data_IF_421118663031
#
_entry.id   IF_421118663031
#
_cell.length_a   1.000
_cell.length_b   1.000
_cell.length_c   1.000
_cell.angle_alpha   90.00
_cell.angle_beta   90.00
_cell.angle_gamma   90.00
#
_symmetry.space_group_name_H-M   'P 1'
#
loop_
_entity.id
_entity.type
_entity.pdbx_description
1 polymer ?
#
# COMPACT_ATOMS: atom_id res chain seq x y z
N UNK A 1 -13.33 -8.02 -12.08
CA UNK A 1 -11.84 -7.25 -11.51
C UNK A 1 -10.81 -7.38 -12.57
N UNK A 2 -10.16 -8.52 -13.55
CA UNK A 2 -9.16 -8.66 -14.29
C UNK A 2 -9.36 -7.22 -15.46
N UNK A 3 -10.30 -6.15 -15.13
CA UNK A 3 -10.44 -5.13 -15.86
C UNK A 3 -10.77 -4.27 -15.26
N UNK A 4 -10.58 -3.18 -15.12
CA UNK A 4 -10.61 -1.60 -14.73
C UNK A 4 -12.34 -1.33 -14.79
N UNK A 5 -12.90 -2.36 -14.83
CA UNK A 5 -14.41 -2.16 -15.24
C UNK A 5 -15.49 -1.84 -14.21
N UNK A 6 -16.11 -1.13 -13.82
CA UNK A 6 -16.95 -0.86 -12.60
C UNK A 6 -18.02 -1.64 -12.56
N UNK A 7 -19.04 -2.00 -11.33
CA UNK A 7 -20.33 -3.06 -11.62
C UNK A 7 -21.14 -2.63 -12.36
N UNK A 8 -21.74 -1.30 -12.15
CA UNK A 8 -22.40 -0.48 -13.05
C UNK A 8 -22.00 -1.31 -14.75
N UNK A 9 -20.95 -0.47 -15.40
CA UNK A 9 -20.26 -1.05 -16.42
C UNK A 9 -20.64 -2.36 -16.82
N UNK A 10 -20.54 -3.26 -15.81
CA UNK A 10 -20.41 -4.71 -15.95
C UNK A 10 -22.28 -4.70 -16.32
N UNK A 11 -23.07 -4.33 -15.46
CA UNK A 11 -24.23 -4.29 -15.68
C UNK A 11 -25.01 -4.18 -17.15
N UNK A 12 -24.40 -2.75 -17.36
CA UNK A 12 -24.57 -1.90 -18.83
C UNK A 12 -24.28 -3.08 -20.18
N UNK A 13 -23.47 -3.82 -19.48
CA UNK A 13 -22.62 -4.42 -20.87
C UNK A 13 -23.64 -5.91 -20.66
N UNK A 14 -23.97 -5.89 -19.59
CA UNK A 14 -25.07 -7.50 -19.22
C UNK A 14 -26.47 -7.16 -20.17
N UNK A 15 -27.33 -6.12 -20.11
CA UNK A 15 -28.02 -5.76 -20.89
C UNK A 15 -28.22 -5.57 -22.34
N UNK A 16 -27.27 -4.74 -22.21
CA UNK A 16 -26.68 -5.08 -23.86
C UNK A 16 -26.72 -6.60 -24.41
N UNK A 17 -25.90 -7.42 -23.61
CA UNK A 17 -26.72 -8.73 -23.98
C UNK A 17 -27.75 -9.34 -23.99
N UNK A 18 -28.53 -8.78 -23.09
CA UNK A 18 -29.74 -9.52 -22.94
C UNK A 18 -30.58 -9.03 -24.09
N UNK A 19 -30.65 -7.56 -24.72
CA UNK A 19 -31.08 -7.25 -25.31
C UNK A 19 -31.06 -7.25 -27.14
N UNK A 20 -29.68 -7.91 -27.10
CA UNK A 20 -29.26 -8.73 -28.80
C UNK A 20 -29.47 -9.86 -28.57
N UNK A 21 -29.13 -10.84 -27.74
CA UNK A 21 -29.38 -12.31 -27.40
C UNK A 21 -31.26 -13.04 -27.29
N UNK A 22 -32.04 -11.46 -26.62
CA UNK A 22 -33.35 -11.90 -26.33
C UNK A 22 -33.17 -13.04 -25.18
N UNK A 23 -33.96 -14.09 -25.63
CA UNK A 23 -34.93 -15.01 -24.86
C UNK A 23 -33.63 -16.09 -24.23
N UNK A 24 -32.32 -16.29 -25.53
CA UNK A 24 -31.02 -17.12 -25.38
C UNK A 24 -29.77 -16.85 -24.17
N UNK A 25 -30.48 -15.59 -24.11
CA UNK A 25 -29.35 -14.36 -22.61
C UNK A 25 -30.56 -14.52 -21.29
N UNK A 26 -31.76 -14.33 -21.80
CA UNK A 26 -32.62 -13.94 -20.90
C UNK A 26 -32.82 -12.92 -20.10
N UNK A 27 -32.84 -12.60 -18.47
CA UNK A 27 -33.27 -11.40 -17.69
C UNK A 27 -31.61 -10.83 -17.61
N UNK A 28 -31.22 -9.62 -17.30
CA UNK A 28 -29.79 -9.62 -16.94
C UNK A 28 -30.27 -9.12 -15.46
N UNK A 29 -28.94 -9.22 -14.67
CA UNK A 29 -29.17 -9.25 -13.16
C UNK A 29 -29.16 -7.66 -13.07
N UNK A 30 -29.45 -7.45 -11.84
CA UNK A 30 -29.48 -5.89 -11.63
C UNK A 30 -28.20 -5.37 -10.71
N UNK A 31 -27.82 -4.50 -10.68
CA UNK A 31 -26.52 -3.83 -9.83
C UNK A 31 -26.52 -4.80 -8.47
N UNK A 32 -27.39 -4.89 -7.78
CA UNK A 32 -27.41 -5.56 -6.27
C UNK A 32 -27.19 -6.62 -6.34
N UNK A 33 -27.50 -7.55 -7.51
CA UNK A 33 -27.05 -8.81 -7.63
C UNK A 33 -25.77 -9.37 -7.66
N UNK A 34 -25.30 -8.22 -9.02
CA UNK A 34 -24.07 -8.12 -9.27
C UNK A 34 -23.17 -8.04 -8.01
N UNK A 35 -23.53 -6.95 -7.41
CA UNK A 35 -22.70 -6.77 -5.77
C UNK A 35 -22.41 -8.12 -4.67
N UNK A 36 -23.75 -8.52 -5.19
CA UNK A 36 -24.49 -9.69 -4.02
C UNK A 36 -23.43 -10.45 -4.45
N UNK A 37 -23.00 -11.23 -5.82
CA UNK A 37 -22.37 -12.13 -6.34
C UNK A 37 -20.53 -12.15 -6.12
N UNK A 38 -20.23 -10.56 -6.56
CA UNK A 38 -19.03 -10.48 -6.05
C UNK A 38 -18.40 -10.72 -4.86
N UNK A 39 -19.66 -9.90 -3.72
CA UNK A 39 -19.12 -10.27 -2.00
C UNK A 39 -19.07 -11.78 -1.50
N UNK A 40 -20.23 -12.35 -1.87
CA UNK A 40 -20.50 -14.16 -1.64
C UNK A 40 -18.98 -14.68 -2.29
N UNK A 41 -18.74 -14.56 -3.58
CA UNK A 41 -17.30 -15.15 -4.04
C UNK A 41 -16.66 -14.60 -3.07
N UNK A 42 -15.63 -13.43 -2.57
CA UNK A 42 -14.68 -12.93 -1.99
C UNK A 42 -15.53 -13.28 -0.20
N UNK A 43 -16.13 -13.85 0.10
CA UNK A 43 -16.19 -14.65 1.04
C UNK A 43 -16.54 -15.99 1.10
N UNK A 44 -16.41 -17.04 0.00
CA UNK A 44 -16.20 -17.85 -0.07
C UNK A 44 -14.78 -18.19 -0.22
N UNK A 45 -13.65 -17.27 -0.81
CA UNK A 45 -12.55 -17.36 -0.92
C UNK A 45 -11.53 -17.32 0.27
N UNK A 46 -12.19 -16.06 0.69
CA UNK A 46 -11.86 -15.90 2.81
C UNK A 46 -12.22 -16.56 3.85
N UNK A 47 -12.72 -17.79 3.31
CA UNK A 47 -13.21 -18.93 4.24
C UNK A 47 -12.82 -20.35 4.07
N UNK A 48 -11.76 -19.87 2.99
CA UNK A 48 -10.71 -21.44 2.51
C UNK A 48 -9.75 -21.85 3.39
N UNK A 49 -10.17 -23.02 3.97
CA UNK A 49 -10.00 -23.41 4.99
C UNK A 49 -8.12 -23.93 4.81
N UNK A 50 -7.17 -23.47 5.89
CA UNK A 50 -6.01 -23.48 6.26
C UNK A 50 -5.06 -23.43 4.87
N UNK A 51 -5.27 -22.04 4.22
CA UNK A 51 -4.88 -21.63 2.50
C UNK A 51 -3.06 -22.26 2.76
N UNK A 52 -2.70 -22.03 3.91
CA UNK A 52 -1.04 -22.04 4.22
C UNK A 52 -0.32 -23.13 5.10
N UNK A 53 -1.03 -24.27 5.59
CA UNK A 53 -1.01 -25.30 6.17
C UNK A 53 0.17 -26.48 5.54
N UNK A 54 0.47 -26.36 4.24
CA UNK A 54 1.39 -26.96 3.88
C UNK A 54 2.57 -26.56 3.09
N UNK A 55 2.42 -25.33 3.55
CA UNK A 55 3.58 -24.06 2.70
C UNK A 55 4.18 -23.15 4.00
N UNK A 56 5.99 -23.00 3.56
CA UNK A 56 6.39 -22.38 4.60
C UNK A 56 5.79 -20.68 3.48
N UNK A 57 5.42 -19.79 4.63
CA UNK A 57 4.84 -18.21 4.10
C UNK A 57 5.68 -17.25 5.27
N UNK A 58 5.71 -16.14 4.52
CA UNK A 58 5.63 -14.67 5.20
C UNK A 58 4.43 -14.33 5.27
N UNK A 59 4.18 -13.63 6.67
CA UNK A 59 2.99 -12.72 6.28
C UNK A 59 3.23 -10.80 6.56
N UNK A 60 2.10 -10.06 5.57
CA UNK A 60 2.60 -9.08 5.68
C UNK A 60 1.33 -8.32 6.38
N UNK A 61 1.57 -7.25 7.20
CA UNK A 61 0.58 -6.55 8.31
C UNK A 61 0.35 -5.18 8.23
N UNK A 62 -0.74 -4.38 7.58
CA UNK A 62 -0.56 -3.15 7.11
C UNK A 62 -2.01 -2.40 7.42
N UNK A 63 -2.15 -0.93 8.27
CA UNK A 63 -3.23 0.03 8.37
C UNK A 63 -3.42 0.77 7.13
N UNK A 64 -4.77 0.36 6.25
CA UNK A 64 -5.04 1.50 5.52
C UNK A 64 -6.02 2.24 6.34
N UNK A 65 -5.23 3.24 6.22
CA UNK A 65 -5.92 5.10 6.62
C UNK A 65 -7.20 5.13 6.19
N UNK A 66 -8.36 5.18 6.58
CA UNK A 66 -9.30 6.09 6.98
C UNK A 66 -10.22 6.31 6.00
N UNK A 67 -11.06 5.51 6.28
CA UNK A 67 -12.29 5.55 4.99
C UNK A 67 -13.21 6.42 6.29
N UNK A 68 -13.84 7.76 6.68
CA UNK A 68 -14.27 8.49 7.26
C UNK A 68 -14.17 8.07 9.27
N UNK A 69 -13.03 7.91 8.89
CA UNK A 69 -12.74 7.47 11.01
C UNK A 69 -13.12 5.98 10.96
N UNK A 70 -12.71 5.49 10.22
CA UNK A 70 -12.36 3.31 10.29
C UNK A 70 -10.95 3.20 9.84
N UNK A 71 -10.47 2.64 10.04
CA UNK A 71 -8.98 2.18 9.62
C UNK A 71 -9.34 0.28 9.13
N UNK A 72 -8.99 -0.11 8.31
CA UNK A 72 -8.65 -1.51 7.92
C UNK A 72 -7.53 -2.03 7.94
N UNK A 73 -7.31 -3.05 9.40
CA UNK A 73 -6.28 -3.87 9.52
C UNK A 73 -6.13 -4.88 8.70
N UNK A 74 -5.23 -5.13 8.10
CA UNK A 74 -5.02 -6.55 6.76
C UNK A 74 -4.31 -7.10 7.46
N UNK A 75 -3.91 -8.82 7.47
CA UNK A 75 -2.86 -9.54 7.34
C UNK A 75 -3.09 -10.07 6.10
N UNK A 76 -1.84 -10.26 5.71
CA UNK A 76 -1.94 -11.13 4.21
C UNK A 76 -0.83 -12.74 4.53
N UNK A 77 -0.65 -13.46 3.65
CA UNK A 77 0.13 -14.22 3.36
C UNK A 77 1.21 -13.93 2.07
N UNK A 78 2.43 -14.96 1.93
CA UNK A 78 3.04 -14.59 1.21
C UNK A 78 4.15 -15.73 1.04
N UNK A 79 4.77 -16.30 0.02
CA UNK A 79 6.16 -17.06 0.54
C UNK A 79 7.30 -16.52 0.96
N UNK A 80 7.24 -17.28 1.78
CA UNK A 80 8.39 -16.62 2.54
C UNK A 80 10.01 -16.72 1.83
N UNK A 81 9.93 -17.80 0.85
CA UNK A 81 11.52 -17.38 0.10
C UNK A 81 11.37 -16.46 -0.90
N UNK A 82 12.01 -15.19 -1.23
CA UNK A 82 11.49 -14.43 -2.15
C UNK A 82 12.21 -15.27 -3.73
N UNK A 83 11.31 -14.92 -4.77
CA UNK A 83 10.91 -15.68 -6.05
C UNK A 83 11.90 -14.80 -7.08
N UNK A 84 12.63 -14.28 -7.15
CA UNK A 84 13.47 -13.75 -7.99
C UNK A 84 12.55 -12.44 -8.80
N UNK A 85 11.62 -12.18 -8.30
CA UNK A 85 10.47 -11.10 -8.48
C UNK A 85 10.12 -10.42 -7.17
N UNK A 86 9.44 -9.18 -7.52
CA UNK A 86 8.86 -8.58 -6.53
C UNK A 86 7.22 -9.67 -6.40
N UNK A 87 6.71 -9.41 -5.15
CA UNK A 87 5.44 -10.01 -4.68
C UNK A 87 4.37 -9.65 -6.15
N UNK A 88 3.41 -10.14 -6.67
CA UNK A 88 2.53 -10.37 -7.36
C UNK A 88 1.08 -10.45 -6.13
N UNK A 89 0.28 -10.17 -7.14
CA UNK A 89 -1.75 -10.14 -6.27
C UNK A 89 -1.74 -11.50 -6.33
N UNK A 90 -1.19 -12.65 -7.11
CA UNK A 90 -1.41 -14.04 -7.21
C UNK A 90 -0.46 -14.85 -6.68
N UNK A 91 0.42 -14.34 -5.82
CA UNK A 91 1.05 -14.99 -4.50
C UNK A 91 0.81 -14.80 -3.07
N UNK A 92 -0.46 -13.63 -3.17
CA UNK A 92 -1.23 -13.43 -2.21
C UNK A 92 -2.25 -14.40 -1.35
N UNK A 93 -1.99 -14.33 -0.26
CA UNK A 93 -3.26 -15.43 0.42
C UNK A 93 -3.74 -13.94 1.45
N UNK A 94 -5.05 -13.89 1.67
CA UNK A 94 -5.67 -13.07 2.49
C UNK A 94 -6.09 -13.74 3.66
N UNK A 95 -4.95 -13.74 5.16
CA UNK A 95 -5.15 -14.28 6.03
C UNK A 95 -6.20 -13.88 7.40
N UNK A 96 -6.23 -12.13 7.11
CA UNK A 96 -7.44 -11.34 8.31
C UNK A 96 -7.53 -10.24 7.61
N UNK A 97 -8.96 -9.47 7.85
CA UNK A 97 -8.89 -8.67 7.27
C UNK A 97 -10.17 -7.99 8.97
N UNK A 98 -10.13 -6.90 9.15
CA UNK A 98 -10.72 -6.76 10.49
C UNK A 98 -10.87 -4.77 10.34
N UNK A 99 -12.01 -4.18 10.48
CA UNK A 99 -12.18 -2.83 10.75
C UNK A 99 -13.05 -2.32 12.03
N UNK A 100 -11.53 -0.98 12.39
CA UNK A 100 -11.92 -0.52 13.05
C UNK A 100 -11.89 0.85 13.59
N UNK A 101 -12.07 1.91 14.30
CA UNK A 101 -11.79 3.36 14.61
C UNK A 101 -10.02 3.54 14.90
N UNK A 102 -9.60 2.66 15.26
CA UNK A 102 -8.43 2.30 15.65
C UNK A 102 -7.78 1.09 16.06
N UNK A 103 -6.45 0.61 15.90
CA UNK A 103 -6.03 -0.52 16.55
C UNK A 103 -5.20 -0.38 17.82
N UNK A 104 -5.31 -0.62 18.89
CA UNK A 104 -3.71 -0.94 19.75
C UNK A 104 -2.87 -2.33 19.78
N UNK A 105 -1.82 -2.22 20.41
CA UNK A 105 -1.07 -3.44 20.22
C UNK A 105 -2.43 -4.97 20.66
N UNK A 106 -2.66 -4.94 21.40
CA UNK A 106 -3.60 -5.61 21.64
C UNK A 106 -4.65 -6.01 20.72
N UNK A 107 -4.95 -5.44 20.40
CA UNK A 107 -6.13 -5.63 18.90
C UNK A 107 -5.10 -6.46 17.91
N UNK A 108 -3.60 -5.96 17.54
CA UNK A 108 -2.72 -6.47 16.72
C UNK A 108 -2.64 -7.96 16.80
N UNK A 109 -2.62 -8.12 17.81
CA UNK A 109 -1.75 -9.09 18.56
C UNK A 109 -3.39 -10.44 18.37
N UNK A 110 -4.04 -10.05 18.72
CA UNK A 110 -5.07 -10.89 18.82
C UNK A 110 -5.62 -11.02 16.96
N UNK A 111 -5.62 -9.99 16.35
CA UNK A 111 -6.09 -9.96 15.02
C UNK A 111 -4.80 -11.09 14.30
N UNK A 112 -3.67 -10.99 14.76
CA UNK A 112 -2.24 -11.95 14.31
C UNK A 112 -2.23 -13.36 14.70
N UNK A 113 -2.81 -13.72 15.95
CA UNK A 113 -3.55 -14.83 16.67
C UNK A 113 -4.45 -15.50 15.21
N UNK A 114 -5.56 -14.86 15.58
CA UNK A 114 -6.53 -15.13 14.29
C UNK A 114 -6.45 -15.44 12.95
N UNK A 115 -5.50 -14.90 12.46
CA UNK A 115 -4.45 -14.85 10.87
C UNK A 115 -3.92 -16.02 10.90
N UNK A 116 -2.71 -15.74 12.21
CA UNK A 116 -2.37 -17.97 11.86
C UNK A 116 -3.21 -18.91 12.55
N UNK A 117 -4.36 -18.50 13.13
CA UNK A 117 -5.18 -19.96 13.02
C UNK A 117 -5.29 -20.03 11.91
N UNK A 118 -5.97 -19.35 11.16
CA UNK A 118 -6.91 -19.73 10.05
C UNK A 118 -5.72 -19.74 8.76
N UNK A 119 -4.48 -19.56 9.38
CA UNK A 119 -3.52 -19.98 7.72
C UNK A 119 -3.37 -21.39 7.79
N UNK A 120 -3.53 -22.10 9.35
CA UNK A 120 -2.84 -23.28 9.61
C UNK A 120 -1.48 -23.64 9.45
N UNK A 121 -0.57 -22.82 9.74
CA UNK A 121 0.35 -22.33 9.78
C UNK A 121 1.25 -21.50 10.56
N UNK A 122 2.10 -21.34 11.13
CA UNK A 122 2.73 -20.47 11.71
C UNK A 122 3.77 -19.69 10.35
N UNK A 123 3.92 -18.48 10.89
CA UNK A 123 4.82 -17.84 9.50
C UNK A 123 6.26 -17.47 9.71
N UNK A 124 7.08 -17.75 8.90
CA UNK A 124 8.28 -17.98 9.55
C UNK A 124 9.15 -16.37 9.71
N UNK A 125 8.34 -15.34 9.54
CA UNK A 125 8.53 -13.77 9.92
C UNK A 125 7.71 -12.99 9.22
N UNK A 126 6.95 -12.08 9.56
CA UNK A 126 6.31 -10.91 9.56
C UNK A 126 6.56 -9.72 8.99
N UNK A 127 6.39 -9.04 8.01
CA UNK A 127 6.69 -7.53 7.74
C UNK A 127 6.02 -6.66 7.47
N UNK A 128 6.04 -5.44 8.55
CA UNK A 128 5.53 -4.15 8.29
C UNK A 128 6.28 -2.96 8.48
N UNK A 129 4.97 -1.84 8.86
CA UNK A 129 5.87 -0.77 8.81
C UNK A 129 6.12 -0.30 9.94
N UNK A 130 6.63 0.92 10.46
CA UNK A 130 7.37 0.81 11.74
C UNK A 130 5.95 1.79 12.51
N UNK A 131 4.68 1.48 12.95
CA UNK A 131 3.84 2.13 12.99
C UNK A 131 3.95 1.75 14.81
N UNK A 132 3.81 2.13 15.99
CA UNK A 132 4.26 1.52 16.87
C UNK A 132 3.06 0.66 17.61
N UNK A 133 2.02 0.61 16.96
CA UNK A 133 1.08 -0.41 17.63
C UNK A 133 1.24 -1.43 17.00
N UNK A 134 1.75 -1.66 15.78
CA UNK A 134 1.86 -2.93 15.25
C UNK A 134 3.20 -3.50 15.24
N UNK A 135 4.36 -2.56 15.81
CA UNK A 135 5.44 -3.13 15.85
C UNK A 135 5.50 -3.58 17.30
N UNK A 136 4.53 -3.04 17.96
CA UNK A 136 4.91 -3.62 19.68
C UNK A 136 3.25 -4.93 19.40
N UNK A 137 2.74 -4.84 18.68
CA UNK A 137 1.37 -6.12 18.73
C UNK A 137 2.25 -7.57 17.96
N UNK A 138 2.95 -7.22 17.18
CA UNK A 138 4.35 -8.35 16.75
C UNK A 138 5.03 -8.95 17.33
N UNK A 139 5.85 -7.99 17.98
CA UNK A 139 6.83 -8.17 19.28
C UNK A 139 6.12 -8.89 20.37
N UNK A 140 5.31 -8.68 20.79
CA UNK A 140 4.42 -9.22 21.96
C UNK A 140 3.81 -10.54 21.95
N UNK A 141 3.58 -10.71 20.22
CA UNK A 141 3.09 -12.25 19.73
C UNK A 141 4.24 -13.00 19.34
N UNK A 142 5.74 -13.06 19.35
CA UNK A 142 6.55 -13.64 19.63
C UNK A 142 7.40 -13.80 18.39
N UNK A 143 6.76 -13.47 17.30
CA UNK A 143 7.15 -13.47 15.92
C UNK A 143 8.42 -12.66 15.39
N UNK A 144 9.48 -13.30 14.68
CA UNK A 144 10.21 -12.32 13.98
C UNK A 144 10.05 -11.16 13.11
N UNK A 145 10.01 -10.36 13.35
CA UNK A 145 9.77 -9.18 12.18
C UNK A 145 10.91 -8.40 11.58
N UNK A 146 10.80 -8.21 10.49
CA UNK A 146 11.56 -7.32 9.55
C UNK A 146 10.81 -6.17 9.24
N UNK A 147 11.37 -4.90 9.25
CA UNK A 147 10.65 -3.25 8.36
C UNK A 147 10.73 -3.26 7.57
N UNK A 148 9.69 -3.14 6.76
CA UNK A 148 9.92 -2.83 5.64
C UNK A 148 10.57 -1.69 5.18
N UNK A 149 11.27 -1.95 3.61
CA UNK A 149 12.26 -1.18 2.83
C UNK A 149 12.13 0.59 2.80
N UNK A 150 10.82 0.31 2.24
CA UNK A 150 10.05 1.61 1.58
C UNK A 150 9.96 2.21 3.06
N UNK A 151 9.39 2.42 3.60
CA UNK A 151 8.47 2.47 5.00
C UNK A 151 10.29 3.43 5.58
N UNK A 152 10.94 2.29 5.80
CA UNK A 152 12.32 2.25 6.75
C UNK A 152 12.81 3.30 6.16
N UNK A 153 13.55 3.69 4.61
CA UNK A 153 13.62 4.70 4.29
C UNK A 153 12.95 6.21 4.27
N UNK A 154 11.65 5.67 4.02
CA UNK A 154 11.41 7.32 4.48
C UNK A 154 11.12 7.81 5.52
N UNK A 155 11.13 6.60 6.85
CA UNK A 155 11.54 7.67 8.24
C UNK A 155 13.06 8.14 8.27
N UNK A 156 13.88 7.67 7.83
CA UNK A 156 15.33 8.17 7.87
C UNK A 156 15.50 9.51 7.48
N UNK A 157 14.57 9.34 6.11
CA UNK A 157 14.84 10.66 5.47
C UNK A 157 14.00 11.49 6.13
N UNK A 158 12.83 11.59 6.69
CA UNK A 158 11.78 11.97 7.40
C UNK A 158 12.71 12.50 8.89
N UNK A 159 13.51 12.00 9.62
CA UNK A 159 14.24 11.97 10.85
C UNK A 159 15.28 13.09 10.40
N UNK A 160 16.01 13.26 8.95
CA UNK A 160 17.25 14.01 8.78
C UNK A 160 16.41 15.12 8.23
N UNK A 161 15.77 15.52 7.18
CA UNK A 161 15.32 16.59 6.75
C UNK A 161 14.11 17.28 7.09
N UNK A 162 13.22 16.81 8.16
CA UNK A 162 11.49 17.23 8.18
C UNK A 162 11.54 18.75 8.88
N UNK A 163 12.89 19.03 9.57
CA UNK A 163 12.96 19.95 10.66
C UNK A 163 14.51 21.12 9.71
N UNK A 164 14.94 20.68 8.74
CA UNK A 164 16.05 21.61 8.27
C UNK A 164 15.40 22.81 7.19
N UNK A 165 16.34 24.11 8.10
CA UNK A 165 15.23 25.12 7.85
C UNK A 165 15.40 25.13 5.76
N UNK A 166 16.41 24.99 5.15
CA UNK A 166 16.78 25.26 3.83
C UNK A 166 15.38 23.84 3.20
N UNK A 167 15.56 22.67 3.69
CA UNK A 167 13.88 21.91 3.34
C UNK A 167 12.96 22.47 3.62
N UNK A 168 12.61 23.03 4.76
CA UNK A 168 11.00 23.14 5.65
C UNK A 168 10.96 24.64 4.19
N UNK A 169 11.84 25.44 3.92
CA UNK A 169 11.69 26.76 3.08
C UNK A 169 11.28 26.45 1.65
N UNK A 170 12.13 25.23 1.08
CA UNK A 170 11.96 24.95 -0.42
C UNK A 170 10.24 24.08 -0.38
N UNK A 171 9.88 23.44 0.30
CA UNK A 171 9.00 22.98 0.24
C UNK A 171 7.76 23.62 0.53
N UNK A 172 8.13 24.56 1.20
CA UNK A 172 6.91 25.85 1.58
C UNK A 172 6.51 26.56 0.41
N UNK A 173 7.98 26.85 -0.82
CA UNK A 173 7.93 27.51 -1.64
C UNK A 173 6.83 26.85 -2.73
N UNK A 174 7.55 25.53 -2.82
CA UNK A 174 6.79 24.42 -4.05
C UNK A 174 5.15 24.55 -3.70
N UNK A 175 4.87 24.61 -2.60
CA UNK A 175 3.39 24.44 -2.27
C UNK A 175 2.99 25.85 -2.36
N UNK A 176 3.73 26.87 -1.74
CA UNK A 176 2.80 28.31 -2.17
C UNK A 176 2.56 28.66 -3.93
N UNK A 177 3.91 28.14 -4.47
CA UNK A 177 4.13 27.81 -6.20
C UNK A 177 2.51 27.57 -6.64
N UNK A 178 2.79 25.80 -5.88
CA UNK A 178 2.01 25.08 -6.68
C UNK A 178 0.16 26.00 -6.08
N UNK A 179 -0.34 26.62 -5.31
CA UNK A 179 -1.43 27.32 -4.67
C UNK A 179 -1.35 28.57 -5.74
N UNK A 180 -0.97 29.09 -6.11
CA UNK A 180 -0.53 30.29 -6.93
C UNK A 180 -0.75 30.10 -8.45
N UNK A 181 -0.54 29.29 -9.01
CA UNK A 181 -0.53 28.96 -10.24
C UNK A 181 -1.04 28.32 -10.45
N UNK A 182 -2.01 27.03 -10.12
CA UNK A 182 -2.58 25.83 -10.41
C UNK A 182 -4.29 26.10 -11.43
N UNK A 183 -4.31 27.32 -11.26
CA UNK A 183 -5.27 27.77 -12.03
C UNK A 183 -5.32 28.67 -13.08
N UNK A 184 -4.11 28.31 -13.46
CA UNK A 184 -2.89 29.50 -14.68
C UNK A 184 -2.62 28.59 -15.97
N UNK A 185 -2.38 29.64 -16.87
CA UNK A 185 -1.35 29.00 -17.69
C UNK A 185 -0.19 28.10 -17.57
N UNK A 186 0.37 28.55 -16.42
CA UNK A 186 1.97 28.19 -15.83
C UNK A 186 1.42 26.92 -15.43
N UNK A 187 -0.05 25.86 -15.14
CA UNK A 187 -0.30 25.07 -14.01
C UNK A 187 0.65 23.73 -14.93
N UNK A 188 0.81 23.80 -16.08
CA UNK A 188 1.55 22.71 -16.97
C UNK A 188 3.31 22.11 -16.11
N UNK A 189 3.61 23.71 -15.19
CA UNK A 189 4.90 23.26 -14.63
C UNK A 189 5.29 23.35 -13.52
N UNK A 190 4.04 23.08 -12.83
CA UNK A 190 3.82 22.98 -11.51
C UNK A 190 4.54 21.53 -11.00
N UNK A 191 5.43 22.19 -9.59
CA UNK A 191 6.04 21.00 -8.73
C UNK A 191 4.53 19.78 -8.47
N UNK A 192 4.70 18.70 -8.39
CA UNK A 192 4.61 17.85 -7.73
C UNK A 192 3.58 17.48 -6.89
N UNK A 193 2.19 17.21 -6.62
CA UNK A 193 1.96 17.72 -5.36
C UNK A 193 1.87 16.80 -4.20
N UNK A 194 2.35 17.54 -2.96
CA UNK A 194 2.81 16.81 -1.54
C UNK A 194 1.84 16.36 -0.68
N UNK A 195 1.26 14.97 -0.48
CA UNK A 195 0.53 14.71 0.35
C UNK A 195 1.52 14.23 1.49
N UNK A 196 0.72 15.12 2.55
CA UNK A 196 1.71 14.94 3.87
C UNK A 196 2.03 14.16 4.38
N UNK A 197 1.54 13.36 4.75
CA UNK A 197 1.46 11.51 4.90
C UNK A 197 2.41 11.07 4.32
N UNK A 198 2.62 10.62 2.87
CA UNK A 198 3.88 10.02 1.97
C UNK A 198 5.20 11.11 1.59
N UNK A 199 5.22 12.37 2.02
CA UNK A 199 6.28 13.02 1.97
C UNK A 199 7.55 12.34 1.76
N UNK A 200 8.11 11.87 2.40
CA UNK A 200 9.45 11.20 2.11
C UNK A 200 9.36 10.08 1.45
N UNK A 201 8.12 8.88 1.19
CA UNK A 201 8.53 8.36 0.17
C UNK A 201 8.10 8.85 -1.36
N UNK A 202 7.54 9.86 -1.66
CA UNK A 202 7.39 10.65 -2.54
C UNK A 202 8.54 11.64 -3.20
N UNK A 203 9.22 11.94 -2.40
CA UNK A 203 10.70 13.06 -2.32
C UNK A 203 11.19 12.46 -3.60
N UNK A 204 11.38 11.66 -4.60
CA UNK A 204 12.20 11.18 -5.49
C UNK A 204 11.57 12.06 -6.74
N UNK A 205 10.15 12.35 -6.70
CA UNK A 205 9.73 13.26 -7.80
C UNK A 205 9.40 15.01 -7.81
N UNK A 206 9.94 15.22 -6.59
CA UNK A 206 10.26 16.64 -6.23
C UNK A 206 11.47 16.70 -6.92
N UNK A 207 12.63 15.60 -6.22
CA UNK A 207 14.18 15.87 -6.74
C UNK A 207 14.15 15.97 -8.36
N UNK A 208 13.42 14.70 -8.82
CA UNK A 208 13.62 15.11 -10.48
C UNK A 208 12.67 16.28 -11.09
N UNK A 209 11.48 16.99 -10.43
CA UNK A 209 10.99 18.09 -11.04
C UNK A 209 11.81 19.15 -10.56
N UNK A 210 12.60 19.23 -9.75
CA UNK A 210 12.87 19.97 -9.25
C UNK A 210 14.81 20.32 -10.31
N UNK A 211 15.17 19.67 -10.34
CA UNK A 211 16.62 19.05 -11.11
C UNK A 211 16.17 19.18 -13.24
N UNK A 212 15.17 18.73 -13.16
CA UNK A 212 14.24 18.98 -14.55
C UNK A 212 13.92 20.74 -14.54
N UNK A 213 13.50 21.56 -13.90
CA UNK A 213 13.29 22.64 -13.50
C UNK A 213 14.69 23.65 -14.18
N UNK A 214 15.75 23.08 -13.12
CA UNK A 214 16.69 23.95 -13.61
C UNK A 214 17.46 23.51 -14.69
N UNK A 215 17.25 22.66 -15.75
CA UNK A 215 17.70 21.89 -16.99
C UNK A 215 17.24 23.14 -17.66
N UNK A 216 15.93 23.25 -17.86
CA UNK A 216 15.47 24.17 -18.30
C UNK A 216 15.09 25.78 -18.40
N UNK A 217 15.74 25.69 -16.90
CA UNK A 217 15.56 27.23 -16.51
C UNK A 217 15.61 28.51 -17.70
N UNK A 218 17.25 28.15 -18.57
CA UNK A 218 17.53 29.51 -19.17
C UNK A 218 16.81 29.08 -20.64
N UNK A 219 15.92 28.71 -20.78
CA UNK A 219 15.15 28.15 -21.94
C UNK A 219 13.53 28.67 -21.73
N UNK A 220 13.48 28.86 -20.82
CA UNK A 220 12.01 29.42 -20.06
C UNK A 220 11.70 30.63 -20.76
N UNK A 221 10.27 31.07 -21.47
CA UNK A 221 10.14 32.36 -21.42
C UNK A 221 10.00 33.25 -19.73
N UNK A 222 10.52 34.57 -19.93
CA UNK A 222 10.70 35.47 -19.28
C UNK A 222 9.48 35.44 -17.74
N UNK A 223 8.56 34.84 -18.11
CA UNK A 223 7.47 34.94 -16.97
C UNK A 223 7.52 34.09 -16.23
N UNK A 224 7.69 33.13 -16.97
CA UNK A 224 8.34 31.33 -16.03
C UNK A 224 9.44 31.57 -15.71
N UNK A 225 10.22 32.32 -16.13
CA UNK A 225 11.89 32.55 -15.06
C UNK A 225 11.63 33.19 -13.79
N UNK A 226 10.73 34.32 -13.88
CA UNK A 226 10.59 35.02 -12.81
C UNK A 226 9.60 33.81 -11.75
N UNK A 227 8.77 33.20 -12.11
CA UNK A 227 7.67 32.50 -11.26
C UNK A 227 8.61 31.35 -10.73
N UNK A 228 9.82 30.66 -11.20
CA UNK A 228 10.22 29.40 -10.67
C UNK A 228 12.09 30.57 -10.35
N UNK A 229 12.05 31.42 -10.66
CA UNK A 229 13.89 32.20 -10.11
C UNK A 229 13.98 31.18 -8.56
N UNK A 230 13.21 31.33 -8.29
CA UNK A 230 14.22 30.66 -6.26
C UNK A 230 14.03 29.29 -6.78
N UNK A 231 14.21 28.74 -7.98
CA UNK A 231 14.70 27.36 -7.81
C UNK A 231 16.23 26.77 -7.67
N UNK A 232 17.04 28.38 -8.27
CA UNK A 232 18.60 28.29 -8.21
C UNK A 232 18.99 28.35 -7.11
N UNK A 233 18.56 28.81 -5.96
CA UNK A 233 19.06 28.95 -4.54
C UNK A 233 18.91 27.55 -3.92
N UNK A 234 18.02 26.54 -4.75
CA UNK A 234 18.11 25.20 -4.15
C UNK A 234 19.25 24.29 -4.57
N UNK A 235 19.40 24.71 -5.90
CA UNK A 235 20.47 23.96 -6.70
C UNK A 235 21.26 22.74 -5.83
N UNK A 236 21.87 23.07 -4.72
CA UNK A 236 22.74 22.56 -3.86
C UNK A 236 22.23 21.53 -2.46
N UNK A 237 20.93 21.72 -2.33
CA UNK A 237 19.94 20.85 -1.81
C UNK A 237 19.31 19.69 -2.63
N UNK A 238 19.14 20.32 -4.05
CA UNK A 238 18.90 19.15 -5.01
C UNK A 238 19.54 18.39 -5.39
N UNK A 239 20.55 18.68 -5.33
CA UNK A 239 21.93 17.67 -5.58
C UNK A 239 22.34 16.78 -4.48
N UNK A 240 21.95 17.10 -3.56
CA UNK A 240 22.23 16.43 -2.27
C UNK A 240 21.50 14.94 -2.30
N UNK A 241 19.86 16.13 -2.11
CA UNK A 241 18.29 15.07 -2.24
C UNK A 241 18.37 13.90 -3.60
N UNK A 242 19.15 14.45 -4.65
CA UNK A 242 19.37 13.37 -5.97
C UNK A 242 20.10 12.02 -5.58
N UNK A 243 21.20 12.70 -4.90
CA UNK A 243 22.36 11.64 -4.13
C UNK A 243 21.58 10.70 -3.74
N UNK A 244 20.89 11.42 -2.42
CA UNK A 244 20.37 10.46 -1.00
C UNK A 244 19.29 9.77 -2.52
N UNK A 245 18.53 9.89 -2.72
CA UNK A 245 17.20 9.26 -3.69
C UNK A 245 17.90 8.48 -4.31
N UNK A 246 18.85 8.51 -5.14
CA UNK A 246 19.63 7.36 -6.10
C UNK A 246 20.08 6.27 -5.09
N UNK A 247 20.70 6.42 -3.84
CA UNK A 247 20.61 5.43 -2.91
C UNK A 247 19.77 5.02 -2.46
N UNK A 248 18.69 5.49 -2.48
CA UNK A 248 17.53 4.75 -1.73
C UNK A 248 16.54 4.21 -2.97
N UNK A 249 16.74 4.82 -4.05
CA UNK A 249 15.71 3.59 -5.40
C UNK A 249 17.06 2.07 -5.85
N UNK A 250 17.95 2.80 -5.95
CA UNK A 250 19.20 1.52 -6.03
C UNK A 250 18.83 0.26 -4.69
N UNK A 251 18.43 0.40 -3.37
CA UNK A 251 18.81 -0.26 -2.62
C UNK A 251 17.30 -0.85 -2.11
N UNK A 252 16.29 -0.18 -2.69
CA UNK A 252 15.17 -0.46 -2.81
C UNK A 252 14.73 -1.58 -3.30
N UNK A 253 15.44 -1.00 -5.20
CA UNK A 253 15.41 -1.93 -6.43
C UNK A 253 16.13 -3.59 -6.19
N UNK A 254 17.35 -3.59 -5.46
CA UNK A 254 18.12 -4.43 -5.01
C UNK A 254 16.84 -5.46 -4.24
N UNK A 255 16.57 -4.75 -3.49
CA UNK A 255 16.38 -6.00 -2.26
C UNK A 255 14.57 -6.12 -2.38
N UNK A 256 13.62 -5.33 -3.73
CA UNK A 256 12.44 -5.92 -3.89
C UNK A 256 12.51 -6.98 -5.30
N UNK A 257 14.07 -6.97 -5.81
CA UNK A 257 13.64 -7.82 -6.93
C UNK A 257 14.55 -9.02 -7.26
N UNK A 258 15.75 -9.15 -6.48
CA UNK A 258 16.48 -9.98 -5.93
C UNK A 258 15.93 -10.38 -4.24
N UNK A 259 15.61 -10.04 -3.35
CA UNK A 259 15.20 -10.39 -2.55
C UNK A 259 16.30 -9.76 -1.40
N UNK A 260 16.05 -9.77 -0.30
CA UNK A 260 17.10 -9.97 0.95
C UNK A 260 17.49 -10.82 2.16
N UNK A 261 19.16 -11.23 1.48
CA UNK A 261 19.62 -11.60 2.08
C UNK A 261 21.49 -11.33 2.52
N UNK A 262 22.08 -11.85 3.11
CA UNK A 262 23.07 -11.70 3.52
C UNK A 262 24.07 -10.83 2.14
N UNK A 263 23.88 -11.64 1.30
CA UNK A 263 24.56 -11.57 -0.39
C UNK A 263 24.14 -9.94 -0.87
N UNK A 264 22.68 -9.61 -0.67
CA UNK A 264 22.23 -8.34 -1.20
C UNK A 264 22.34 -7.13 0.17
N UNK A 265 22.01 -7.57 1.01
CA UNK A 265 22.30 -6.59 2.11
C UNK A 265 23.76 -6.10 2.32
N UNK A 266 25.26 -7.05 1.38
CA UNK A 266 26.37 -6.49 1.77
C UNK A 266 26.79 -5.47 0.43
N UNK A 267 26.13 -6.00 -0.78
CA UNK A 267 25.90 -5.36 -1.77
C UNK A 267 25.15 -4.11 -1.81
N UNK A 268 23.92 -4.16 -1.12
CA UNK A 268 23.47 -2.24 -0.99
C UNK A 268 24.57 -1.39 0.13
N UNK A 269 24.86 -2.70 1.54
CA UNK A 269 25.99 -1.68 2.56
C UNK A 269 26.81 -1.17 1.33
N UNK A 270 27.89 -1.86 0.64
CA UNK A 270 28.73 -1.50 -0.06
C UNK A 270 28.63 0.03 -1.19
N UNK A 271 27.24 0.03 -1.70
CA UNK A 271 26.38 1.42 -2.71
C UNK A 271 26.28 2.35 -1.61
N UNK A 272 26.02 2.43 -0.71
CA UNK A 272 25.66 3.02 0.39
C UNK A 272 26.78 3.75 0.61
N UNK A 273 28.08 2.89 1.05
CA UNK A 273 29.55 3.66 1.45
C UNK A 273 30.14 4.54 0.32
N UNK A 274 29.68 4.22 -0.97
CA UNK A 274 30.99 4.49 -2.02
C UNK A 274 30.00 5.67 -2.85
N UNK A 275 28.33 5.82 -2.40
CA UNK A 275 27.66 7.09 -3.16
C UNK A 275 27.57 7.69 -2.42
N UNK A 276 27.17 7.66 -0.77
CA UNK A 276 25.95 8.12 0.00
C UNK A 276 27.19 9.07 1.37
N UNK A 277 28.17 8.27 1.40
CA UNK A 277 29.20 8.59 3.02
C UNK A 277 30.19 9.28 2.27
N UNK A 278 30.44 10.45 2.16
CA UNK A 278 31.72 11.34 1.71
C UNK A 278 31.86 12.12 3.06
N UNK A 279 31.61 12.96 3.82
CA UNK A 279 32.14 13.68 4.77
C UNK A 279 31.77 13.21 6.36
N UNK A 280 32.21 13.67 7.26
CA UNK A 280 31.85 12.94 8.30
C UNK A 280 30.30 13.41 9.17
N UNK A 281 30.65 15.16 8.72
CA UNK A 281 29.32 15.93 9.05
C UNK A 281 28.16 16.21 8.23
N UNK A 282 28.14 15.67 6.85
CA UNK A 282 27.32 16.10 6.08
C UNK A 282 25.82 15.90 6.17
N UNK A 283 24.56 15.90 6.13
CA UNK A 283 23.44 15.47 6.20
C UNK A 283 23.25 14.07 5.20
N UNK A 284 23.91 13.84 4.04
CA UNK A 284 24.51 13.13 3.11
C UNK A 284 24.59 11.87 3.74
N UNK A 285 25.71 12.18 4.71
CA UNK A 285 26.54 11.13 5.10
C UNK A 285 25.48 10.50 6.55
N UNK A 286 24.81 11.07 7.42
CA UNK A 286 24.18 10.96 8.56
C UNK A 286 22.89 10.15 7.70
N UNK A 287 22.21 10.20 6.31
CA UNK A 287 21.79 9.68 6.11
C UNK A 287 22.45 8.06 5.56
N UNK A 288 23.63 7.85 5.03
CA UNK A 288 23.68 6.57 4.86
C UNK A 288 24.97 6.03 6.23
N UNK A 289 25.16 6.28 6.98
CA UNK A 289 24.80 6.04 8.27
C UNK A 289 23.88 5.35 8.67
N UNK A 290 22.08 5.98 8.88
CA UNK A 290 21.08 5.44 9.24
C UNK A 290 20.81 4.53 8.01
N UNK A 291 20.94 4.51 6.96
CA UNK A 291 20.75 3.49 6.23
C UNK A 291 21.39 2.03 6.10
N UNK A 292 22.62 1.77 6.92
CA UNK A 292 23.86 1.03 6.88
C UNK A 292 23.40 0.60 8.36
N UNK A 293 22.60 1.19 9.61
CA UNK A 293 22.13 0.48 10.84
C UNK A 293 20.63 0.35 10.11
N UNK A 294 20.06 -0.15 9.59
CA UNK A 294 19.08 -0.61 9.31
C UNK A 294 19.29 -1.69 8.73
N UNK A 295 20.01 -1.64 7.79
CA UNK A 295 20.76 -3.12 6.87
C UNK A 295 21.33 -4.15 8.05
N UNK A 296 22.48 -3.72 9.23
CA UNK A 296 23.00 -4.05 9.71
C UNK A 296 22.13 -5.06 10.89
N UNK A 297 20.80 -4.38 11.25
CA UNK A 297 19.43 -4.70 12.11
C UNK A 297 19.28 -5.57 11.37
N UNK A 298 18.58 -5.56 10.24
CA UNK A 298 17.50 -6.47 9.42
C UNK A 298 18.42 -7.54 9.22
N UNK A 299 20.00 -7.57 8.64
CA UNK A 299 20.66 -8.86 8.31
C UNK A 299 20.68 -9.59 9.82
N UNK A 300 20.90 -9.23 11.26
CA UNK A 300 20.93 -9.50 12.20
C UNK A 300 19.77 -10.60 12.62
N UNK A 301 18.76 -10.34 11.98
CA UNK A 301 17.05 -10.90 11.70
C UNK A 301 17.41 -12.15 11.02
N UNK A 302 18.53 -12.39 9.89
CA UNK A 302 18.06 -13.64 8.72
C UNK A 302 18.58 -14.57 9.92
N UNK A 303 17.67 -15.52 9.50
CA UNK A 303 18.29 -17.21 9.75
C UNK A 303 18.59 -17.76 8.72
N UNK A 304 19.67 -18.38 8.69
CA UNK A 304 20.83 -18.72 8.09
C UNK A 304 21.09 -18.29 6.46
N UNK A 305 21.17 -18.94 5.45
CA UNK A 305 21.28 -18.18 3.97
C UNK A 305 19.66 -18.04 3.34
N UNK A 306 18.73 -17.72 4.06
CA UNK A 306 17.32 -17.14 3.47
C UNK A 306 17.46 -16.15 2.87
N UNK A 307 16.83 -16.07 1.46
CA UNK A 307 16.70 -15.15 0.73
C UNK A 307 14.76 -14.64 0.74
N UNK A 308 14.94 -13.59 1.67
CA UNK A 308 13.37 -13.35 1.90
C UNK A 308 12.69 -12.20 1.23
N UNK A 309 11.63 -11.85 1.21
CA UNK A 309 10.95 -10.12 1.05
C UNK A 309 11.36 -9.68 2.06
N UNK A 310 10.92 -8.08 2.09
CA UNK A 310 11.16 -7.01 3.15
C UNK A 310 10.47 -5.94 2.47
N UNK A 311 9.75 -6.28 1.25
CA UNK A 311 9.06 -4.88 1.14
C UNK A 311 6.90 -5.31 1.35
N UNK A 312 6.98 -4.21 1.66
CA UNK A 312 5.33 -4.55 2.05
C UNK A 312 4.26 -3.92 0.43
N UNK A 313 5.27 -2.72 -0.03
CA UNK A 313 4.24 -2.93 -1.33
C UNK A 313 3.43 -3.60 -2.28
N UNK A 314 2.77 -4.39 -1.58
CA UNK A 314 2.07 -5.70 -2.11
C UNK A 314 0.32 -5.37 -1.52
N UNK A 315 0.53 -5.31 0.10
CA UNK A 315 -0.41 -4.51 0.59
C UNK A 315 -1.00 -3.24 0.26
N UNK A 316 0.11 -2.41 -0.08
CA UNK A 316 -0.36 -0.80 -0.17
C UNK A 316 -1.31 -1.03 -1.56
N UNK A 317 -0.85 -1.99 -2.86
CA UNK A 317 -1.40 -1.91 -4.07
C UNK A 317 -2.41 -2.45 -4.24
N UNK A 318 -3.15 -3.52 -3.21
CA UNK A 318 -4.33 -3.65 -2.71
C UNK A 318 -4.85 -3.09 -1.79
N UNK A 319 -4.65 -2.11 -1.44
CA UNK A 319 -5.53 -1.46 -1.01
C UNK A 319 -5.65 0.15 -2.27
N UNK A 320 -4.83 0.16 -2.79
CA UNK A 320 -4.45 0.71 -3.88
C UNK A 320 -6.28 0.36 -4.99
N UNK A 321 -6.16 -0.41 -5.44
CA UNK A 321 -7.17 -1.28 -5.94
C UNK A 321 -7.86 -1.22 -5.26
N UNK A 322 -8.41 -1.39 -3.92
CA UNK A 322 -9.41 -1.36 -3.06
C UNK A 322 -10.27 -0.14 -3.03
N UNK A 323 -9.55 1.04 -2.94
CA UNK A 323 -9.49 2.67 -3.07
C UNK A 323 -10.48 2.68 -3.95
N UNK A 324 -9.94 2.16 -5.35
CA UNK A 324 -10.39 2.99 -7.04
C UNK A 324 -11.84 2.01 -7.55
N UNK A 325 -12.18 1.47 -6.47
CA UNK A 325 -13.25 0.78 -6.84
C UNK A 325 -14.27 0.62 -5.68
N UNK A 326 -14.16 0.91 -4.35
CA UNK A 326 -14.96 1.53 -3.96
C UNK A 326 -15.91 2.97 -4.12
N UNK A 327 -16.67 3.11 -3.33
CA UNK A 327 -17.72 3.75 -3.67
C UNK A 327 -16.89 5.59 -3.88
N UNK A 328 -17.34 6.32 -4.49
CA UNK A 328 -16.71 7.73 -3.62
C UNK A 328 -17.22 8.41 -3.04
N UNK A 329 -18.70 8.06 -2.81
CA UNK A 329 -19.18 8.07 -1.45
C UNK A 329 -18.24 8.25 0.18
N UNK A 330 -17.80 9.48 0.54
CA UNK A 330 -17.38 9.11 1.56
C UNK A 330 -18.04 9.05 2.62
N UNK A 331 -19.40 9.34 3.01
CA UNK A 331 -20.13 9.09 3.82
C UNK A 331 -20.51 7.42 4.26
N UNK A 332 -20.12 6.62 3.16
CA UNK A 332 -20.56 5.05 3.46
C UNK A 332 -19.17 4.12 4.45
N UNK A 333 -18.23 4.92 4.48
CA UNK A 333 -17.06 4.32 5.52
C UNK A 333 -16.51 2.86 4.50
N UNK A 334 -15.93 2.17 5.13
CA UNK A 334 -15.63 0.62 5.22
C UNK A 334 -17.29 -0.20 5.31
N UNK A 335 -17.41 -0.91 4.05
CA UNK A 335 -18.86 -1.95 4.19
C UNK A 335 -18.19 -2.80 3.89
N UNK A 336 -18.87 -4.16 4.01
CA UNK A 336 -18.83 -5.60 3.26
C UNK A 336 -17.94 -5.44 1.98
N UNK A 337 -18.21 -4.38 1.04
CA UNK A 337 -17.16 -4.57 -0.17
C UNK A 337 -15.54 -5.24 -0.24
N UNK A 338 -15.65 -5.04 1.33
CA UNK A 338 -13.91 -5.13 1.19
C UNK A 338 -13.63 -6.92 0.94
N UNK A 339 -14.67 -7.39 0.73
CA UNK A 339 -15.10 -9.03 0.98
C UNK A 339 -14.19 -8.85 -0.94
N UNK A 340 -14.10 -8.22 -1.65
CA UNK A 340 -13.99 -8.11 -3.07
C UNK A 340 -12.02 -8.37 -3.18
N UNK A 341 -11.85 -7.63 -1.76
CA UNK A 341 -10.24 -8.01 -1.71
C UNK A 341 -9.48 -9.48 -2.08
N UNK A 342 -9.73 -10.85 -1.40
CA UNK A 342 -9.63 -11.70 -1.67
C UNK A 342 -9.92 -12.15 -2.81
N UNK A 343 -10.40 -11.41 -3.71
CA UNK A 343 -10.45 -11.92 -5.10
C UNK A 343 -9.62 -11.66 -6.07
N UNK A 344 -8.72 -10.01 -5.56
CA UNK A 344 -7.46 -9.82 -6.38
C UNK A 344 -6.62 -11.22 -6.71
N UNK A 345 -6.20 -11.99 -5.52
CA UNK A 345 -5.19 -13.14 -5.63
C UNK A 345 -5.54 -14.06 -6.66
N UNK A 346 -6.79 -14.56 -6.62
CA UNK A 346 -7.85 -15.57 -7.29
C UNK A 346 -8.16 -15.39 -8.56
N UNK A 347 -8.49 -13.99 -8.90
CA UNK A 347 -8.62 -13.71 -9.99
C UNK A 347 -7.81 -13.44 -11.16
N UNK A 348 -6.56 -13.41 -10.48
CA UNK A 348 -5.16 -12.29 -11.34
C UNK A 348 -4.67 -13.53 -12.42
N UNK A 349 -4.85 -14.69 -12.06
CA UNK A 349 -4.29 -15.54 -12.98
C UNK A 349 -5.25 -16.41 -14.02
N UNK A 350 -4.91 -16.27 -15.47
CA UNK A 350 -5.91 -17.55 -16.55
C UNK A 350 -5.90 -18.80 -15.40
N UNK A 351 -4.80 -19.11 -15.19
CA UNK A 351 -5.12 -20.45 -14.90
C UNK A 351 -5.40 -21.12 -13.87
N UNK A 352 -5.73 -20.19 -12.80
CA UNK A 352 -6.40 -19.87 -11.57
C UNK A 352 -8.17 -20.13 -11.87
N UNK A 353 -8.42 -19.28 -12.91
CA UNK A 353 -9.61 -19.05 -13.11
C UNK A 353 -10.68 -20.28 -14.61
N UNK A 354 -9.82 -20.90 -14.80
CA UNK A 354 -10.16 -22.06 -15.91
C UNK A 354 -10.55 -23.49 -15.46
N UNK A 355 -9.85 -23.10 -13.59
CA UNK A 355 -10.36 -24.75 -13.02
C UNK A 355 -11.66 -24.34 -11.35
N UNK A 356 -11.80 -22.69 -11.27
CA UNK A 356 -12.31 -21.75 -10.20
C UNK A 356 -14.34 -22.12 -10.30
N UNK A 357 -14.97 -22.78 -10.03
CA UNK A 357 -16.04 -22.92 -10.01
C UNK A 357 -17.13 -22.21 -9.39
N UNK A 358 -17.17 -21.40 -9.77
CA UNK A 358 -17.39 -19.45 -9.57
C UNK A 358 -19.13 -19.85 -9.35
N UNK A 359 -20.16 -20.91 -10.12
CA UNK A 359 -21.31 -20.68 -9.52
C UNK A 359 -21.33 -21.73 -8.39
N UNK A 360 -21.20 -22.61 -8.11
CA UNK A 360 -20.97 -23.21 -6.93
C UNK A 360 -20.28 -22.63 -5.66
N UNK A 361 -19.04 -21.69 -5.38
CA UNK A 361 -19.02 -20.65 -4.42
C UNK A 361 -19.93 -19.46 -4.25
N UNK A 362 -20.54 -19.03 -5.42
CA UNK A 362 -21.45 -18.43 -5.31
C UNK A 362 -23.03 -18.68 -3.81
N UNK A 363 -23.39 -20.39 -4.93
CA UNK A 363 -24.58 -20.67 -4.18
C UNK A 363 -24.12 -21.30 -2.92
N UNK A 364 -23.08 -21.69 -2.37
CA UNK A 364 -22.96 -22.47 -1.23
C UNK A 364 -22.72 -20.94 -0.27
N UNK A 365 -22.71 -19.99 -0.33
CA UNK A 365 -22.57 -18.88 0.04
C UNK A 365 -24.31 -18.40 0.16
N UNK A 366 -24.94 -17.45 1.35
CA UNK A 366 -26.00 -17.10 1.78
C UNK A 366 -25.50 -15.36 2.44
N UNK A 367 -26.50 -14.65 1.87
CA UNK A 367 -25.84 -12.88 2.26
C UNK A 367 -26.15 -12.98 3.91
N UNK A 368 -27.02 -13.66 4.84
CA UNK A 368 -26.56 -13.59 6.36
C UNK A 368 -25.20 -14.02 6.75
N UNK A 369 -24.43 -14.51 6.24
CA UNK A 369 -23.09 -14.95 6.26
C UNK A 369 -22.19 -14.30 6.41
N UNK A 370 -22.64 -13.11 4.90
CA UNK A 370 -21.62 -11.95 4.96
C UNK A 370 -22.11 -10.66 5.90
N UNK A 371 -23.49 -10.68 6.43
CA UNK A 371 -23.95 -9.90 7.50
C UNK A 371 -23.16 -10.49 8.99
N UNK A 372 -22.86 -11.71 9.30
CA UNK A 372 -22.45 -12.62 10.39
C UNK A 372 -21.12 -12.02 10.57
N UNK A 373 -20.23 -11.95 8.79
CA UNK A 373 -18.49 -11.55 8.84
C UNK A 373 -18.69 -10.68 9.21
N UNK A 374 -19.39 -9.46 8.94
CA UNK A 374 -19.54 -7.93 8.88
C UNK A 374 -19.93 -7.14 10.26
N UNK A 375 -20.43 -7.66 10.76
CA UNK A 375 -20.95 -8.26 12.42
C UNK A 375 -19.91 -8.21 12.98
N UNK A 376 -18.78 -9.10 13.12
CA UNK A 376 -17.94 -9.83 14.20
C UNK A 376 -16.54 -9.17 13.27
N UNK A 377 -15.90 -9.12 12.20
CA UNK A 377 -14.66 -7.81 11.76
C UNK A 377 -15.25 -6.41 11.47
N UNK A 378 -16.31 -5.94 11.45
CA UNK A 378 -16.21 -4.44 11.34
C UNK A 378 -16.98 -3.27 12.45
N UNK A 379 -16.40 -2.66 12.99
CA UNK A 379 -17.26 -1.18 13.51
C UNK A 379 -18.18 -0.76 13.00
N UNK A 380 -19.32 -0.56 13.90
CA UNK A 380 -20.08 0.42 12.96
C UNK A 380 -19.82 1.57 12.37
N UNK A 381 -20.53 2.05 11.35
CA UNK A 381 -20.31 3.19 10.42
C UNK A 381 -20.95 4.15 11.41
N UNK A 382 -19.97 5.27 11.95
CA UNK A 382 -20.72 6.02 12.50
C UNK A 382 -21.71 6.82 11.71
N UNK A 383 -21.12 7.32 10.54
CA UNK A 383 -22.07 8.50 9.63
C UNK A 383 -23.59 7.80 9.37
N UNK A 384 -23.52 6.26 9.37
CA UNK A 384 -24.96 5.40 9.40
C UNK A 384 -25.65 5.37 10.36
N UNK A 385 -25.10 5.42 11.85
CA UNK A 385 -25.49 5.14 12.84
C UNK A 385 -26.51 6.66 12.98
N UNK A 386 -25.75 7.49 13.06
CA UNK A 386 -26.03 9.22 12.93
C UNK A 386 -27.01 9.45 12.48
N UNK A 387 -27.15 9.05 10.89
CA UNK A 387 -27.84 9.45 9.93
C UNK A 387 -29.56 8.74 10.55
N UNK A 388 -28.91 7.54 10.95
CA UNK A 388 -30.72 6.53 11.85
C UNK A 388 -30.99 7.12 12.78
N UNK A 389 -29.97 7.63 13.81
CA UNK A 389 -30.61 8.25 14.96
C UNK A 389 -31.28 9.58 14.56
N UNK A 390 -30.79 10.64 13.62
CA UNK A 390 -31.57 11.19 13.32
C UNK A 390 -32.91 11.23 12.42
N UNK A 391 -32.75 10.02 11.44
CA UNK A 391 -34.03 9.86 10.67
C UNK A 391 -35.53 9.07 12.08
N UNK A 392 -34.72 8.85 12.98
CA UNK A 392 -35.80 8.46 14.41
C UNK A 392 -36.27 9.75 14.73
N UNK A 393 -35.73 10.69 15.08
CA UNK A 393 -36.28 12.28 15.84
C UNK A 393 -37.18 12.98 14.62
N UNK A 394 -36.97 12.99 13.65
CA UNK A 394 -37.90 13.49 12.60
C UNK A 394 -38.79 12.48 12.07
#
# INVERSE_FOLDING_TARGET
MRTPCGLRTVVTILNIFAELLGDAFGKAPCYNTVENWVKKLGLSIYKDDYPCKDKKFAAITDECISVNGQKLLMIIGIPSEHQGRPVKHEDVTVLNMSVKKSFNSDDIQSQMKTAIKSAGNTPDYIISDNGHNIVKGIKDSGYIRHADISHSMGVILKKIYEKQPDFVEFTTLLGKKRLQYHMTDKAFLLPPNMRAIARFMNLSSWVSWGNNMLKCYDSLQDDLQEAYAFIKDYESLLKELETVMNAVRHVEFVCKNEGFSIKTSKECKQHIINHVIENVDSRQTQVGKKMLEYFEIEEALLTNDMNINISSDIIESTFGIYKSKKSPNKLYGVTPFILTIPLYSRISSKSVTQTFNFKERIVNVKMKEIGAWAYENMSKNWVLERTKTFKKVI
#
